data_IF_766312509438
#
_entry.id   IF_766312509438
#
_cell.length_a   1.000
_cell.length_b   1.000
_cell.length_c   1.000
_cell.angle_alpha   90.00
_cell.angle_beta   90.00
_cell.angle_gamma   90.00
#
_symmetry.space_group_name_H-M   'P 1'
#
loop_
_entity.id
_entity.type
_entity.pdbx_description
1 polymer ?
#
# COMPACT_ATOMS: atom_id res chain seq x y z
N UNK A 1 4.12 -6.81 2.14
CA UNK A 1 2.72 -6.35 0.85
C UNK A 1 3.73 -4.70 0.14
N UNK A 2 4.08 -4.66 -0.87
CA UNK A 2 3.67 -2.73 -0.96
C UNK A 2 2.97 -3.06 -1.95
N UNK A 3 1.57 -2.13 -1.16
CA UNK A 3 1.01 -1.37 -2.73
C UNK A 3 1.54 0.45 -2.73
N UNK A 4 1.71 0.00 -4.23
CA UNK A 4 1.87 1.29 -4.76
C UNK A 4 1.32 2.37 -5.76
N UNK A 5 0.73 3.66 -5.86
CA UNK A 5 -0.14 4.26 -6.38
C UNK A 5 -1.25 3.72 -6.85
N UNK A 6 -1.69 3.02 -5.70
CA UNK A 6 -3.45 2.57 -6.25
C UNK A 6 -4.21 3.11 -4.75
N UNK A 7 -5.48 3.43 -4.98
CA UNK A 7 -6.74 3.80 -4.44
C UNK A 7 -7.04 2.73 -3.32
N UNK A 8 -6.65 1.48 -3.71
CA UNK A 8 -7.18 0.25 -3.47
C UNK A 8 -8.53 0.02 -3.19
N UNK A 9 -9.33 0.51 -3.77
CA UNK A 9 -10.69 0.30 -3.96
C UNK A 9 -11.68 -0.29 -5.43
N UNK A 10 -10.91 -1.18 -5.81
CA UNK A 10 -11.28 -1.57 -7.25
C UNK A 10 -11.10 -3.68 -6.50
N UNK A 11 -12.33 -3.98 -6.69
CA UNK A 11 -12.28 -5.56 -6.59
C UNK A 11 -12.09 -6.15 -7.77
N UNK A 12 -11.50 -7.45 -7.75
CA UNK A 12 -11.22 -8.14 -6.44
C UNK A 12 -9.79 -7.82 -6.10
N UNK A 13 -9.09 -7.12 -6.73
CA UNK A 13 -7.19 -6.88 -6.81
C UNK A 13 -7.39 -6.10 -4.97
N UNK A 14 -8.16 -5.70 -4.91
CA UNK A 14 -8.08 -4.63 -3.63
C UNK A 14 -8.03 -5.83 -2.63
N UNK A 15 -8.42 -7.04 -2.33
CA UNK A 15 -8.29 -8.32 -1.47
C UNK A 15 -6.94 -8.61 -0.90
N UNK A 16 -6.14 -8.45 -1.81
CA UNK A 16 -4.38 -8.83 -1.28
C UNK A 16 -3.98 -8.51 0.06
N UNK A 17 -4.63 -6.82 0.07
CA UNK A 17 -4.14 -6.09 1.27
C UNK A 17 -4.87 -7.11 2.45
N UNK A 18 -6.05 -7.63 2.57
CA UNK A 18 -6.35 -7.97 3.81
C UNK A 18 -6.37 -9.58 3.87
N UNK A 19 -6.34 -9.98 2.71
CA UNK A 19 -5.04 -11.24 2.29
C UNK A 19 -3.95 -11.40 2.82
N UNK A 20 -2.87 -10.37 2.39
CA UNK A 20 -1.62 -10.25 3.10
C UNK A 20 -1.78 -10.28 4.51
N UNK A 21 -2.57 -9.57 5.22
CA UNK A 21 -2.66 -9.47 6.33
C UNK A 21 -3.30 -10.86 7.61
N UNK A 22 -4.14 -11.46 6.54
CA UNK A 22 -4.63 -12.50 7.22
C UNK A 22 -3.45 -13.99 7.26
N UNK A 23 -2.90 -13.81 6.54
CA UNK A 23 -1.45 -14.34 6.14
C UNK A 23 -0.27 -14.06 7.14
N UNK A 24 -0.27 -12.56 7.80
CA UNK A 24 0.95 -12.21 8.92
C UNK A 24 1.80 -11.61 7.78
N UNK A 25 1.76 -11.16 7.03
CA UNK A 25 2.76 -10.30 5.80
C UNK A 25 2.62 -8.31 6.48
N UNK A 26 3.58 -8.12 6.45
CA UNK A 26 3.54 -6.58 6.86
C UNK A 26 2.79 -5.72 5.44
N UNK A 27 1.85 -4.96 5.74
CA UNK A 27 1.77 -3.95 4.80
C UNK A 27 2.18 -2.77 4.71
N UNK A 28 2.83 -2.38 3.32
CA UNK A 28 3.29 -0.95 3.46
C UNK A 28 2.53 -0.53 2.18
N UNK A 29 1.84 0.97 2.39
CA UNK A 29 0.83 1.55 1.33
C UNK A 29 2.03 2.31 1.10
N UNK A 30 2.05 2.96 -0.39
CA UNK A 30 2.75 4.38 -0.80
C UNK A 30 2.05 4.95 -2.02
N UNK A 31 1.38 5.84 -1.78
CA UNK A 31 0.49 6.29 -2.21
C UNK A 31 0.64 8.29 -2.30
N UNK A 32 0.09 9.17 -3.87
CA UNK A 32 -0.20 10.55 -3.23
C UNK A 32 -1.06 11.34 -2.61
N UNK A 33 -1.81 10.13 -1.97
CA UNK A 33 -3.57 10.61 -1.13
C UNK A 33 -3.55 9.50 -0.61
N UNK A 34 -4.91 9.02 0.07
CA UNK A 34 -5.60 8.16 0.51
C UNK A 34 -5.97 7.30 -0.30
N UNK A 35 -6.43 5.85 0.61
CA UNK A 35 -6.42 4.43 0.15
C UNK A 35 -7.68 4.12 0.81
N UNK A 36 -8.70 3.03 0.23
CA UNK A 36 -9.29 2.12 1.16
C UNK A 36 -9.31 1.67 1.86
N UNK A 37 -7.82 0.83 2.31
CA UNK A 37 -6.97 0.48 2.74
C UNK A 37 -5.75 0.89 4.03
N UNK A 38 -5.51 2.09 4.14
CA UNK A 38 -4.82 2.64 4.87
C UNK A 38 -5.20 1.98 6.23
N UNK A 39 -6.59 1.86 7.19
CA UNK A 39 -6.14 1.21 8.11
C UNK A 39 -5.82 0.24 8.79
N UNK A 40 -5.38 -0.65 7.34
CA UNK A 40 -4.88 -1.97 7.03
C UNK A 40 -3.26 -2.24 6.97
N UNK A 41 -2.84 -0.47 6.70
CA UNK A 41 -1.36 -0.58 6.77
C UNK A 41 -0.63 -0.55 8.04
N UNK A 42 0.92 -1.39 7.93
CA UNK A 42 1.69 -1.37 9.09
C UNK A 42 2.45 -0.09 8.67
N UNK A 43 2.18 0.58 7.58
CA UNK A 43 3.08 1.68 7.65
C UNK A 43 2.28 2.55 6.16
N UNK A 44 2.07 3.97 6.07
CA UNK A 44 1.40 4.54 5.25
C UNK A 44 2.70 5.72 4.90
N UNK A 45 3.28 5.39 3.32
CA UNK A 45 3.56 6.88 3.35
C UNK A 45 3.32 7.94 1.55
N UNK A 46 3.02 8.85 2.50
CA UNK A 46 2.45 9.94 1.29
C UNK A 46 3.02 10.83 0.77
N UNK A 47 3.15 10.45 -0.46
CA UNK A 47 4.11 11.31 -1.38
C UNK A 47 4.16 11.05 -3.28
N UNK A 48 4.84 11.69 -3.64
CA UNK A 48 5.59 11.48 -4.87
C UNK A 48 6.26 9.85 -5.23
N UNK A 49 5.36 8.54 -5.91
CA UNK A 49 6.02 7.21 -5.88
C UNK A 49 7.67 7.35 -6.88
N UNK A 50 7.32 8.45 -7.72
CA UNK A 50 8.68 8.84 -8.55
C UNK A 50 9.68 9.22 -6.75
N UNK A 51 9.27 9.70 -5.83
CA UNK A 51 10.49 10.01 -5.30
C UNK A 51 10.37 9.03 -3.86
N UNK A 52 9.73 9.20 -3.51
CA UNK A 52 9.57 7.83 -2.57
C UNK A 52 10.32 6.29 -2.77
N UNK A 53 10.56 5.67 -3.87
CA UNK A 53 10.37 4.30 -4.48
C UNK A 53 12.27 4.26 -4.65
N UNK A 54 12.66 5.02 -5.10
CA UNK A 54 13.91 5.22 -4.80
C UNK A 54 14.86 5.31 -3.61
N UNK A 55 14.30 5.57 -2.57
CA UNK A 55 14.91 6.14 -1.42
C UNK A 55 13.97 4.52 -0.62
N UNK A 56 13.41 3.65 -0.51
CA UNK A 56 13.04 2.61 -0.36
C UNK A 56 13.66 1.18 -0.55
N UNK A 57 14.00 1.30 -2.18
CA UNK A 57 14.85 0.56 -2.73
C UNK A 57 15.76 0.32 -3.24
N UNK A 58 16.67 1.41 -3.33
CA UNK A 58 17.65 2.14 -3.79
C UNK A 58 18.86 1.79 -2.20
#
# INVERSE_FOLDING_TARGET
LLAVGSTLGVYPIANVVPLAKVHGAPVLIVNGGPTEMDDLADVRIEGSISEVLPALVG
#
